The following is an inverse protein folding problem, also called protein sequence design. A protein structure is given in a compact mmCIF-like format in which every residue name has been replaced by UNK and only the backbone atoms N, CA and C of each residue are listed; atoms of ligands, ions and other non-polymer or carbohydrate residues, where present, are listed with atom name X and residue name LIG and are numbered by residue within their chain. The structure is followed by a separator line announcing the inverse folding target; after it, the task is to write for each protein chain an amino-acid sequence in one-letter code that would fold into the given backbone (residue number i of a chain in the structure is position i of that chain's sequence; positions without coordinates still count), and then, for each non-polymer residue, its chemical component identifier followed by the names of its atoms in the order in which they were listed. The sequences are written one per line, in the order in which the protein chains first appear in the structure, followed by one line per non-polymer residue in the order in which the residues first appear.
data_IF_385149149423
#
_entry.id   IF_385149149423
#
_cell.length_a   1.000
_cell.length_b   1.000
_cell.length_c   1.000
_cell.angle_alpha   90.00
_cell.angle_beta   90.00
_cell.angle_gamma   90.00
#
_symmetry.space_group_name_H-M   'P 1'
#
loop_
_entity.id
_entity.type
_entity.pdbx_description
1 polymer ?
#
# COMPACT_ATOMS: atom_id res chain seq x y z
N UNK A 1 -29.52 27.47 45.83
CA UNK A 1 -28.14 26.71 45.57
C UNK A 1 -28.54 26.06 44.32
N UNK A 2 -27.85 26.55 42.80
CA UNK A 2 -27.76 25.85 41.56
C UNK A 2 -26.56 24.70 41.78
N UNK A 3 -26.85 23.56 41.49
CA UNK A 3 -25.93 21.99 41.15
C UNK A 3 -25.19 23.04 40.18
N UNK A 4 -23.98 22.61 40.27
CA UNK A 4 -22.84 22.46 38.98
C UNK A 4 -22.72 20.95 38.74
N UNK A 5 -23.78 20.38 37.46
CA UNK A 5 -22.82 19.18 36.92
C UNK A 5 -22.09 19.24 35.64
N UNK A 6 -20.80 19.23 36.38
CA UNK A 6 -19.95 19.59 35.29
C UNK A 6 -20.02 17.90 34.50
N UNK A 7 -20.92 17.59 33.41
CA UNK A 7 -20.55 16.74 32.53
C UNK A 7 -18.96 16.53 31.97
N UNK A 8 -18.34 15.76 32.36
CA UNK A 8 -16.91 15.39 31.95
C UNK A 8 -17.16 14.04 30.89
N UNK A 9 -17.61 14.32 29.94
CA UNK A 9 -17.50 13.51 28.61
C UNK A 9 -15.94 13.28 28.20
N UNK A 10 -15.59 12.60 29.06
CA UNK A 10 -14.20 11.68 28.43
C UNK A 10 -14.39 10.69 27.32
N UNK A 11 -14.57 11.65 26.26
CA UNK A 11 -14.15 10.98 24.82
C UNK A 11 -12.55 9.54 24.63
N UNK A 12 -13.16 8.81 25.70
CA UNK A 12 -12.03 8.04 25.45
C UNK A 12 -12.22 7.49 23.96
N UNK A 13 -11.46 8.28 22.91
CA UNK A 13 -10.85 7.87 21.37
C UNK A 13 -9.79 6.40 22.20
N UNK A 14 -9.96 5.64 22.38
CA UNK A 14 -9.22 4.63 22.10
C UNK A 14 -8.90 4.17 20.90
N UNK A 15 -7.54 5.08 21.11
CA UNK A 15 -7.00 4.98 19.86
C UNK A 15 -6.02 3.62 19.97
N UNK A 16 -7.26 2.58 19.43
CA UNK A 16 -6.17 1.33 18.94
C UNK A 16 -5.34 2.17 17.98
N UNK A 17 -4.09 1.96 18.06
CA UNK A 17 -2.91 2.40 17.09
C UNK A 17 -3.46 1.10 15.86
N UNK A 18 -4.20 2.10 14.55
CA UNK A 18 -4.62 1.28 13.85
C UNK A 18 -3.31 0.63 12.87
N UNK A 19 -2.41 -0.22 13.44
CA UNK A 19 -0.56 -0.63 12.55
C UNK A 19 -0.81 -0.59 11.56
N UNK A 20 -0.58 0.46 11.06
CA UNK A 20 -0.43 0.45 9.17
C UNK A 20 0.64 0.14 8.78
N UNK A 21 0.39 -0.21 7.34
CA UNK A 21 1.67 -0.45 5.78
C UNK A 21 1.71 1.10 5.97
N UNK A 22 2.77 1.35 5.72
CA UNK A 22 3.43 2.85 5.10
C UNK A 22 3.99 2.26 3.89
N UNK A 23 3.27 3.15 2.69
CA UNK A 23 3.62 2.38 0.99
C UNK A 23 4.05 3.64 0.35
N UNK A 24 5.10 3.73 -0.08
CA UNK A 24 5.99 4.53 -1.14
C UNK A 24 6.21 3.74 -2.25
N UNK A 25 5.07 3.95 -3.27
CA UNK A 25 5.56 4.20 -4.15
C UNK A 25 6.04 5.16 -5.86
N UNK A 26 6.92 4.66 -6.39
CA UNK A 26 8.31 5.32 -6.95
C UNK A 26 7.91 4.45 -8.77
N UNK A 27 7.55 5.67 -9.19
CA UNK A 27 7.58 6.00 -10.68
C UNK A 27 8.65 6.48 -11.32
N UNK A 28 9.95 5.31 -11.09
CA UNK A 28 11.45 5.32 -11.65
C UNK A 28 11.14 5.36 -13.77
N UNK A 29 10.17 5.82 -14.44
CA UNK A 29 10.46 5.77 -15.69
C UNK A 29 10.03 7.05 -16.27
N UNK A 30 10.89 7.24 -16.86
CA UNK A 30 11.50 8.85 -17.51
C UNK A 30 10.70 9.67 -18.03
N UNK A 31 9.61 9.37 -18.85
CA UNK A 31 8.65 9.72 -19.42
C UNK A 31 7.45 9.08 -19.34
N UNK A 32 6.99 8.25 -18.67
CA UNK A 32 5.56 7.82 -18.58
C UNK A 32 5.46 7.91 -16.99
N UNK A 33 4.29 8.68 -16.92
CA UNK A 33 2.84 8.52 -15.97
C UNK A 33 1.95 7.32 -16.01
N UNK A 34 2.09 6.73 -14.60
CA UNK A 34 1.71 5.55 -14.56
C UNK A 34 -0.33 5.81 -13.65
N UNK A 35 -0.92 5.01 -14.69
CA UNK A 35 -2.39 4.95 -13.57
C UNK A 35 -2.76 3.62 -12.96
N UNK A 36 -2.90 4.46 -11.60
CA UNK A 36 -3.97 2.88 -11.06
C UNK A 36 -4.98 2.60 -11.21
N UNK A 37 -4.76 1.07 -11.51
CA UNK A 37 -6.20 0.96 -12.37
C UNK A 37 -6.63 -0.46 -11.32
N UNK A 38 -5.95 -1.05 -10.26
CA UNK A 38 -7.30 -1.52 -9.22
C UNK A 38 -6.08 -1.18 -7.80
N UNK A 39 -6.64 -0.86 -6.84
CA UNK A 39 -6.69 -1.76 -5.52
C UNK A 39 -7.31 -2.23 -4.52
N UNK A 40 -7.16 -3.31 -3.75
CA UNK A 40 -8.11 -3.61 -2.74
C UNK A 40 -8.97 -2.72 -1.98
N UNK A 41 -10.03 -3.21 -1.87
CA UNK A 41 -11.25 -2.05 -0.64
C UNK A 41 -11.70 -3.51 -0.20
N UNK A 42 -11.97 -4.23 -0.01
CA UNK A 42 -12.28 -5.31 1.00
C UNK A 42 -11.91 -5.47 2.27
N UNK A 43 -10.52 -5.63 2.10
CA UNK A 43 -9.51 -6.02 3.42
C UNK A 43 -9.00 -4.72 3.87
N UNK A 44 -8.81 -3.55 3.04
CA UNK A 44 -7.65 -2.87 3.13
C UNK A 44 -8.36 -1.29 2.99
N UNK A 45 -8.08 -0.01 4.03
CA UNK A 45 -8.60 1.22 3.52
C UNK A 45 -7.34 1.65 3.43
N UNK A 46 -7.12 3.00 3.13
CA UNK A 46 -6.10 3.73 2.70
C UNK A 46 -6.17 5.64 2.76
N UNK A 47 -5.26 5.95 3.69
CA UNK A 47 -4.61 7.25 3.49
C UNK A 47 -3.54 7.73 3.89
N UNK A 48 -3.34 9.04 2.74
CA UNK A 48 -4.22 9.72 1.64
C UNK A 48 -5.00 8.52 0.44
N UNK A 49 -5.91 8.85 -0.02
CA UNK A 49 -6.21 7.95 -0.90
C UNK A 49 -5.18 7.95 -2.13
N UNK A 50 -4.64 6.83 -2.43
CA UNK A 50 -3.28 6.37 -3.45
C UNK A 50 -3.86 7.58 -4.68
N UNK A 51 -3.02 7.93 -5.64
CA UNK A 51 -3.15 9.23 -6.29
C UNK A 51 -3.92 8.02 -7.69
N UNK A 52 -4.67 8.21 -8.77
CA UNK A 52 -5.22 7.80 -9.52
C UNK A 52 -4.23 7.76 -10.86
N UNK A 53 -2.95 9.27 -10.96
CA UNK A 53 -2.27 9.38 -11.88
C UNK A 53 -0.97 9.79 -11.27
N UNK A 54 0.15 8.82 -11.18
CA UNK A 54 1.78 8.93 -10.74
C UNK A 54 2.53 9.57 -11.64
N UNK A 55 3.09 10.78 -11.86
CA UNK A 55 4.01 11.34 -12.92
C UNK A 55 4.95 10.94 -13.13
N UNK A 56 5.92 10.84 -14.14
CA UNK A 56 7.01 10.24 -14.32
C UNK A 56 8.15 10.85 -13.61
N UNK A 57 8.89 9.79 -13.27
CA UNK A 57 10.24 10.41 -11.87
C UNK A 57 9.38 11.24 -10.84
N UNK A 58 8.66 10.46 -10.19
CA UNK A 58 7.80 11.07 -9.29
C UNK A 58 7.35 9.82 -8.48
N UNK A 59 7.02 10.18 -6.89
CA UNK A 59 6.88 9.35 -5.72
C UNK A 59 5.93 9.84 -4.73
N UNK A 60 4.85 8.77 -4.88
CA UNK A 60 3.62 9.06 -3.42
C UNK A 60 3.86 8.56 -2.65
N UNK A 61 3.48 8.96 -1.14
CA UNK A 61 2.95 8.15 -0.29
C UNK A 61 1.80 7.87 0.67
N UNK A 62 1.07 6.78 1.31
CA UNK A 62 -0.14 7.24 1.69
C UNK A 62 0.39 5.32 2.69
N UNK A 63 -0.97 5.58 3.78
CA UNK A 63 -1.00 4.73 4.61
C UNK A 63 -1.80 3.77 4.06
N UNK A 64 -1.51 2.26 4.92
CA UNK A 64 -2.85 1.69 4.21
C UNK A 64 -3.37 0.85 5.79
N UNK A 65 -4.57 0.65 6.20
CA UNK A 65 -4.90 0.42 7.58
C UNK A 65 -6.06 -0.79 7.25
N UNK A 66 -5.57 -2.29 8.06
CA UNK A 66 -6.67 -3.13 7.76
C UNK A 66 -8.05 -2.78 8.11
N UNK A 67 -8.76 -3.70 7.92
CA UNK A 67 -10.43 -3.44 7.90
C UNK A 67 -10.60 -4.65 9.01
N UNK A 68 -9.54 -5.71 8.88
CA UNK A 68 -9.21 -6.76 9.81
C UNK A 68 -7.94 -6.93 10.65
N UNK A 69 -7.52 -5.74 11.52
CA UNK A 69 -6.74 -5.67 11.74
C UNK A 69 -5.78 -6.84 12.98
N UNK A 70 -6.61 -7.53 13.67
CA UNK A 70 -6.01 -8.37 13.93
C UNK A 70 -6.25 -9.63 13.52
N UNK A 71 -5.98 -9.98 11.92
CA UNK A 71 -6.25 -11.17 11.22
C UNK A 71 -5.10 -11.51 9.82
N UNK A 72 -5.39 -9.91 9.21
CA UNK A 72 -4.10 -9.72 8.24
C UNK A 72 -4.57 -8.32 8.05
N UNK A 73 -3.03 -8.02 7.29
CA UNK A 73 -3.00 -6.00 6.61
C UNK A 73 -2.56 -6.93 4.82
N UNK A 74 -3.03 -5.91 3.95
CA UNK A 74 -3.06 -6.57 3.02
C UNK A 74 -2.75 -4.44 2.14
N UNK A 75 -1.82 -5.07 1.44
CA UNK A 75 -1.24 -3.90 0.01
C UNK A 75 -1.77 -4.75 -1.14
N UNK A 76 -2.43 -4.43 -1.97
CA UNK A 76 -2.81 -4.61 -3.16
C UNK A 76 -2.99 -3.73 -4.69
N UNK A 77 -2.23 -3.31 -5.36
CA UNK A 77 -2.44 -2.61 -6.19
C UNK A 77 -2.37 -2.58 -7.27
N UNK A 78 -2.42 -2.61 -8.27
CA UNK A 78 -2.07 -2.36 -10.34
C UNK A 78 -2.01 -0.98 -10.49
N UNK A 79 -0.74 -0.74 -11.33
CA UNK A 79 -0.53 0.27 -12.09
C UNK A 79 -0.25 -0.21 -13.33
N UNK A 80 -0.79 0.39 -14.47
CA UNK A 80 -0.84 0.68 -15.56
C UNK A 80 -0.06 2.08 -16.66
N UNK A 81 1.34 1.82 -17.04
CA UNK A 81 0.91 3.04 -17.83
C UNK A 81 0.06 3.91 -19.10
N UNK A 82 0.57 4.89 -18.99
CA UNK A 82 -0.73 5.98 -19.41
C UNK A 82 -0.84 5.63 -21.15
N UNK A 83 0.21 5.35 -21.80
CA UNK A 83 0.49 5.86 -23.56
C UNK A 83 -0.41 4.86 -23.95
N UNK A 84 -1.12 3.63 -23.84
CA UNK A 84 -2.10 3.12 -24.55
C UNK A 84 -2.76 1.97 -23.52
N UNK A 85 -3.90 1.51 -24.40
CA UNK A 85 -4.86 0.75 -23.54
C UNK A 85 -4.26 -0.84 -23.45
N UNK A 86 -3.37 -1.22 -24.11
CA UNK A 86 -2.80 -2.62 -24.02
C UNK A 86 -1.09 -2.29 -23.32
N UNK A 87 -0.59 -0.97 -22.63
CA UNK A 87 0.26 -0.88 -22.00
C UNK A 87 0.72 -2.02 -20.86
N UNK A 88 1.81 -2.25 -20.72
CA UNK A 88 2.59 -3.01 -19.62
C UNK A 88 1.87 -2.66 -18.05
N UNK A 89 2.07 -3.12 -17.11
CA UNK A 89 1.45 -3.11 -16.00
C UNK A 89 2.50 -3.57 -15.19
N UNK A 90 2.09 -3.09 -13.57
CA UNK A 90 2.62 -3.68 -12.21
C UNK A 90 1.77 -3.88 -11.67
N UNK A 91 1.56 -5.31 -11.44
CA UNK A 91 0.70 -5.58 -9.81
C UNK A 91 1.66 -5.87 -8.84
N UNK A 92 1.25 -5.29 -7.46
CA UNK A 92 2.15 -5.27 -6.51
C UNK A 92 0.97 -5.88 -5.10
N UNK A 93 1.87 -6.87 -4.49
CA UNK A 93 1.11 -7.34 -3.49
C UNK A 93 2.40 -7.28 -2.28
N UNK A 94 1.57 -6.74 -0.55
CA UNK A 94 1.92 -7.20 0.72
C UNK A 94 1.20 -7.56 1.50
N UNK A 95 1.28 -8.59 2.16
CA UNK A 95 0.26 -8.98 2.80
C UNK A 95 1.38 -9.13 4.18
N UNK A 96 0.52 -9.13 5.99
CA UNK A 96 1.29 -9.56 6.92
C UNK A 96 -0.24 -10.22 7.47
N UNK A 97 0.23 -11.34 8.12
CA UNK A 97 -0.72 -12.17 8.72
C UNK A 97 -0.72 -12.50 10.06
N UNK A 98 -1.53 -12.44 11.32
CA UNK A 98 -0.90 -12.67 12.43
C UNK A 98 -1.07 -14.53 12.33
N UNK A 99 -0.02 -14.86 13.39
CA UNK A 99 0.39 -16.11 13.19
C UNK A 99 -0.81 -16.53 14.95
N UNK A 100 -1.40 -17.35 14.57
CA UNK A 100 -2.71 -17.85 15.61
C UNK A 100 -1.92 -18.41 17.00
N UNK A 101 -0.57 -18.84 16.42
CA UNK A 101 0.72 -19.85 17.52
C UNK A 101 1.09 -18.51 18.25
N UNK A 102 1.78 -18.22 17.56
CA UNK A 102 2.51 -17.25 18.82
C UNK A 102 1.98 -15.47 18.96
N UNK A 103 0.73 -15.06 18.23
CA UNK A 103 0.36 -14.02 18.18
C UNK A 103 0.84 -12.49 17.76
N UNK A 104 2.10 -13.09 17.27
CA UNK A 104 2.86 -12.55 16.41
C UNK A 104 2.27 -11.87 14.42
N UNK A 105 2.80 -10.91 14.31
CA UNK A 105 2.78 -10.06 13.44
C UNK A 105 3.65 -10.92 11.92
N UNK A 106 3.07 -12.10 10.95
CA UNK A 106 4.33 -12.35 9.87
C UNK A 106 4.22 -11.80 9.15
N UNK A 107 5.23 -10.77 7.92
CA UNK A 107 5.24 -10.35 6.57
C UNK A 107 5.17 -11.82 5.87
N UNK A 108 4.84 -11.49 4.76
CA UNK A 108 4.63 -12.16 3.52
C UNK A 108 6.02 -11.94 2.33
N UNK A 109 6.39 -12.62 1.55
CA UNK A 109 7.20 -12.19 0.69
C UNK A 109 6.74 -10.68 -0.01
N UNK A 110 7.38 -9.72 -0.22
CA UNK A 110 6.49 -8.57 -1.35
C UNK A 110 6.63 -9.51 -2.70
N UNK A 111 5.74 -9.21 -3.49
CA UNK A 111 5.25 -9.39 -4.67
C UNK A 111 5.41 -8.27 -5.37
N UNK A 112 5.94 -8.23 -6.63
CA UNK A 112 6.36 -7.42 -7.41
C UNK A 112 5.93 -7.90 -8.90
N UNK A 113 4.71 -8.30 -9.68
CA UNK A 113 4.92 -8.60 -11.18
C UNK A 113 4.40 -8.09 -11.83
N UNK A 114 5.66 -8.37 -12.97
CA UNK A 114 5.39 -7.21 -14.37
C UNK A 114 4.64 -8.12 -15.36
N UNK A 115 3.74 -7.53 -15.75
CA UNK A 115 2.67 -7.91 -16.20
C UNK A 115 2.43 -7.18 -17.21
N UNK A 116 2.10 -8.15 -18.86
CA UNK A 116 2.26 -7.40 -19.85
C UNK A 116 3.05 -6.94 -21.22
N UNK A 117 3.00 -6.56 -21.88
CA UNK A 117 4.27 -5.97 -23.02
C UNK A 117 4.69 -7.42 -24.02
N UNK A 118 6.09 -6.77 -24.28
CA UNK A 118 6.71 -7.65 -25.00
C UNK A 118 8.02 -7.98 -24.75
N UNK A 119 8.64 -8.82 -25.25
CA UNK A 119 10.36 -8.79 -25.09
C UNK A 119 11.01 -6.98 -25.07
N UNK A 120 10.53 -5.87 -26.29
CA UNK A 120 10.82 -4.53 -26.45
C UNK A 120 10.29 -3.87 -25.63
N UNK A 121 9.49 -3.77 -24.90
CA UNK A 121 8.47 -3.27 -24.05
C UNK A 121 7.27 -3.63 -22.81
N UNK A 122 8.18 -3.41 -21.66
CA UNK A 122 8.03 -4.29 -20.73
C UNK A 122 7.82 -3.65 -19.23
N UNK A 123 7.17 -3.58 -18.38
CA UNK A 123 7.40 -3.06 -17.11
C UNK A 123 8.36 -3.43 -16.42
N UNK A 124 8.67 -3.28 -15.69
CA UNK A 124 10.09 -3.46 -14.55
C UNK A 124 9.18 -3.06 -13.15
N UNK A 125 9.16 -3.81 -12.43
CA UNK A 125 8.52 -3.89 -11.52
C UNK A 125 9.12 -4.42 -10.36
N UNK A 126 9.33 -3.94 -9.29
CA UNK A 126 9.82 -4.31 -7.78
C UNK A 126 9.06 -3.64 -6.79
N UNK A 127 9.28 -4.87 -5.44
CA UNK A 127 8.83 -4.52 -4.26
C UNK A 127 10.31 -4.48 -3.16
N UNK A 128 9.95 -3.90 -2.52
CA UNK A 128 11.05 -4.07 -0.91
C UNK A 128 10.06 -3.62 0.46
N UNK A 129 10.53 -4.54 1.31
CA UNK A 129 10.08 -4.37 2.57
C UNK A 129 11.15 -3.90 3.51
N UNK A 130 11.56 -2.48 3.99
CA UNK A 130 11.68 -1.40 4.27
C UNK A 130 12.10 -1.73 5.48
N UNK A 131 10.85 -1.90 6.54
CA UNK A 131 11.26 -1.86 7.75
C UNK A 131 9.44 -2.97 8.14
N UNK A 132 10.19 -3.71 9.16
CA UNK A 132 8.99 -4.09 9.72
C UNK A 132 8.97 -4.43 11.53
N UNK A 133 7.96 -4.28 12.14
CA UNK A 133 8.34 -4.39 13.74
C UNK A 133 6.77 -5.51 13.90
N UNK A 134 7.64 -7.00 14.62
CA UNK A 134 7.03 -7.99 14.60
C UNK A 134 5.97 -7.82 15.96
N UNK A 135 5.83 -7.13 16.74
CA UNK A 135 5.26 -7.00 17.91
C UNK A 135 3.66 -6.17 17.38
N UNK A 136 3.95 -4.89 16.61
CA UNK A 136 2.97 -4.13 16.30
C UNK A 136 2.14 -4.57 14.84
N UNK A 137 2.95 -5.18 14.34
CA UNK A 137 2.88 -5.37 12.62
C UNK A 137 2.70 -4.33 12.00
N UNK A 138 3.66 -3.16 12.42
CA UNK A 138 3.74 -2.05 11.35
C UNK A 138 4.91 -1.91 10.47
N UNK A 139 4.63 -1.11 9.45
CA UNK A 139 5.46 -1.90 8.17
C UNK A 139 5.88 -0.61 7.22
N UNK A 140 6.87 -0.45 6.40
CA UNK A 140 6.90 0.19 5.56
C UNK A 140 7.36 -0.34 4.32
N UNK A 141 6.70 -0.43 3.19
CA UNK A 141 6.98 -1.38 2.33
C UNK A 141 7.06 0.00 0.74
N UNK A 142 8.25 -0.16 0.06
CA UNK A 142 8.32 0.67 -1.32
C UNK A 142 8.02 -0.31 -2.40
N UNK A 143 7.36 0.11 -3.60
CA UNK A 143 7.07 -0.94 -5.09
C UNK A 143 7.68 0.33 -5.75
N UNK A 144 8.58 0.35 -6.67
CA UNK A 144 8.83 0.87 -7.72
C UNK A 144 8.30 0.21 -9.30
N UNK A 145 8.27 1.59 -9.83
CA UNK A 145 7.63 1.13 -11.69
C UNK A 145 8.67 1.64 -12.26
N UNK A 146 8.82 0.83 -13.15
CA UNK A 146 9.49 1.44 -14.26
C UNK A 146 9.27 0.50 -15.63
N UNK A 147 9.71 1.08 -16.76
CA UNK A 147 9.19 1.40 -18.31
C UNK A 147 10.74 0.50 -19.23
N UNK A 148 10.89 -0.27 -19.56
CA UNK A 148 11.72 -0.95 -20.36
C UNK A 148 11.46 -0.83 -21.79
N UNK A 149 11.43 0.04 -23.12
CA UNK A 149 11.06 0.18 -24.66
C UNK A 149 12.29 0.16 -25.42
N UNK A 150 12.29 -0.32 -26.52
CA UNK A 150 13.44 -0.20 -27.20
C UNK A 150 13.18 -0.75 -28.64
#
# INVERSE_FOLDING_TARGET
MLKKILCVSALVLSSSAVANIKVNVENDSKNYDVILTSKDVQTSTYSPAPQETLSANSAERFSVYSNYPDVVRLVDLEYKFSDSSIAPRCHFRFVIMKDYRSGKMLPQKVIAESEGGSYRDKAICSGKLDSFNLDSGEATVTFSINRRKY
#
